data_IF_538661548740
#
_entry.id   IF_538661548740
#
_cell.length_a   1.000
_cell.length_b   1.000
_cell.length_c   1.000
_cell.angle_alpha   90.00
_cell.angle_beta   90.00
_cell.angle_gamma   90.00
#
_symmetry.space_group_name_H-M   'P 1'
#
loop_
_entity.id
_entity.type
_entity.pdbx_description
1 polymer ?
#
# COMPACT_ATOMS: atom_id res chain seq x y z
N UNK A 1 -18.39 16.42 4.36
CA UNK A 1 -16.68 16.00 4.95
C UNK A 1 -16.99 14.36 4.42
N UNK A 2 -17.91 13.54 5.25
CA UNK A 2 -18.00 11.71 4.15
C UNK A 2 -18.00 12.36 2.78
N UNK A 3 -18.66 12.65 2.15
CA UNK A 3 -19.03 12.79 1.18
C UNK A 3 -17.43 13.55 0.36
N UNK A 4 -17.09 14.25 0.85
CA UNK A 4 -16.09 14.89 -0.01
C UNK A 4 -14.85 13.91 0.03
N UNK A 5 -14.63 12.65 1.14
CA UNK A 5 -13.53 12.04 1.19
C UNK A 5 -13.80 10.35 -0.14
N UNK A 6 -15.17 10.60 0.08
CA UNK A 6 -16.10 9.73 -1.18
C UNK A 6 -15.57 10.18 -2.83
N UNK A 7 -16.13 11.36 -2.96
CA UNK A 7 -16.43 12.14 -4.03
C UNK A 7 -15.07 12.52 -4.54
N UNK A 8 -14.20 12.54 -3.73
CA UNK A 8 -12.61 13.27 -4.74
C UNK A 8 -12.23 11.63 -5.42
N UNK A 9 -13.05 12.13 -6.69
CA UNK A 9 -11.78 11.28 -7.42
C UNK A 9 -10.48 12.15 -6.96
N UNK A 10 -9.94 10.95 -5.70
CA UNK A 10 -8.92 11.76 -5.37
C UNK A 10 -7.44 11.93 -6.93
N UNK A 11 -7.52 12.61 -7.19
CA UNK A 11 -6.88 13.76 -7.58
C UNK A 11 -5.53 12.73 -6.57
N UNK A 12 -4.67 12.00 -6.92
CA UNK A 12 -3.64 11.79 -6.69
C UNK A 12 -2.41 12.73 -6.81
N UNK A 13 -1.56 13.18 -6.21
CA UNK A 13 -0.95 14.80 -6.56
C UNK A 13 -0.32 13.94 -7.95
N UNK A 14 -0.54 14.93 -8.86
CA UNK A 14 -0.16 14.68 -10.09
C UNK A 14 1.16 14.39 -10.72
N UNK A 15 2.00 14.35 -9.69
CA UNK A 15 3.77 14.04 -10.21
C UNK A 15 3.76 12.78 -8.74
N UNK A 16 3.72 11.89 -8.90
CA UNK A 16 4.35 11.04 -8.52
C UNK A 16 5.66 11.21 -8.89
N UNK A 17 7.00 10.84 -8.05
CA UNK A 17 8.09 10.32 -9.02
C UNK A 17 8.22 8.74 -8.95
N UNK A 18 7.58 8.16 -7.88
CA UNK A 18 7.59 6.18 -7.81
C UNK A 18 6.73 6.11 -9.20
N UNK A 19 5.40 6.59 -8.75
CA UNK A 19 4.20 5.76 -9.59
C UNK A 19 3.79 6.46 -10.80
N UNK A 20 4.98 5.36 -11.70
CA UNK A 20 5.00 5.35 -13.46
C UNK A 20 4.51 4.32 -14.10
N UNK A 21 3.74 4.97 -15.11
CA UNK A 21 3.35 3.33 -15.89
C UNK A 21 4.64 2.51 -16.15
N UNK A 22 5.43 2.75 -16.97
CA UNK A 22 6.56 1.67 -16.63
C UNK A 22 6.74 0.74 -15.69
N UNK A 23 6.73 1.47 -14.69
CA UNK A 23 7.04 0.60 -13.05
C UNK A 23 5.95 -0.12 -12.96
N UNK A 24 4.81 0.11 -13.21
CA UNK A 24 3.75 -0.43 -12.79
C UNK A 24 3.40 -1.57 -13.66
N UNK A 25 3.49 -1.35 -14.87
CA UNK A 25 3.67 -2.33 -15.96
C UNK A 25 4.85 -3.53 -15.82
N UNK A 26 6.12 -3.16 -15.76
CA UNK A 26 7.28 -3.78 -14.88
C UNK A 26 6.71 -5.07 -13.75
N UNK A 27 6.00 -3.99 -12.59
CA UNK A 27 5.59 -4.76 -11.42
C UNK A 27 4.54 -5.78 -11.75
N UNK A 28 3.82 -5.74 -12.64
CA UNK A 28 2.32 -6.49 -13.26
C UNK A 28 2.46 -7.62 -14.16
N UNK A 29 3.66 -7.24 -15.11
CA UNK A 29 5.02 -8.43 -15.19
C UNK A 29 5.47 -9.68 -14.20
N UNK A 30 6.11 -8.84 -12.90
CA UNK A 30 6.38 -10.06 -11.99
C UNK A 30 5.27 -10.74 -11.46
N UNK A 31 4.34 -10.16 -11.31
CA UNK A 31 2.81 -11.11 -10.36
C UNK A 31 2.51 -12.30 -10.80
N UNK A 32 2.70 -13.16 -10.30
CA UNK A 32 2.32 -14.78 -10.80
C UNK A 32 1.15 -15.25 -10.60
N UNK A 33 0.26 -14.20 -9.56
CA UNK A 33 -1.47 -14.54 -9.72
C UNK A 33 -2.22 -13.64 -10.53
N UNK A 34 -3.47 -13.84 -9.93
CA UNK A 34 -4.50 -13.60 -10.67
C UNK A 34 -4.33 -11.92 -10.88
N UNK A 35 -4.37 -11.19 -11.81
CA UNK A 35 -4.20 -9.54 -11.62
C UNK A 35 -5.42 -8.80 -10.91
N UNK A 36 -6.49 -9.29 -10.99
CA UNK A 36 -7.84 -9.09 -10.38
C UNK A 36 -7.98 -9.93 -9.55
N UNK A 37 -7.47 -10.83 -8.67
CA UNK A 37 -7.35 -11.82 -7.02
C UNK A 37 -7.40 -10.36 -6.40
N UNK A 38 -7.50 -10.80 -5.09
CA UNK A 38 -7.62 -10.53 -3.74
C UNK A 38 -6.07 -9.60 -3.52
N UNK A 39 -5.13 -9.91 -3.67
CA UNK A 39 -3.68 -9.21 -3.96
C UNK A 39 -3.75 -9.16 -5.12
N UNK A 40 -3.92 -8.65 -6.18
CA UNK A 40 -3.67 -8.27 -7.50
C UNK A 40 -3.47 -6.80 -7.16
N UNK A 41 -3.49 -5.79 -8.52
CA UNK A 41 -3.18 -4.62 -9.05
C UNK A 41 -4.68 -3.74 -8.46
N UNK A 42 -5.79 -3.76 -8.14
CA UNK A 42 -6.46 -3.74 -7.33
C UNK A 42 -6.09 -2.73 -5.83
N UNK A 43 -5.75 -4.04 -5.69
CA UNK A 43 -5.49 -3.85 -4.17
C UNK A 43 -4.09 -2.71 -3.69
N UNK A 44 -3.31 -3.06 -4.81
CA UNK A 44 -1.93 -1.98 -4.66
C UNK A 44 -2.08 -0.67 -4.64
N UNK A 45 -3.01 -0.43 -5.69
CA UNK A 45 -3.43 0.51 -6.03
C UNK A 45 -4.55 1.42 -4.58
N UNK A 46 -5.71 0.16 -4.39
CA UNK A 46 -6.35 1.18 -2.86
C UNK A 46 -5.27 1.21 -1.32
N UNK A 47 -4.14 0.11 -1.35
CA UNK A 47 -3.26 0.51 -0.36
C UNK A 47 -2.56 2.19 -1.01
N UNK A 48 -1.90 2.21 -2.20
CA UNK A 48 -1.10 2.94 -2.14
C UNK A 48 -2.08 4.43 -2.15
N UNK A 49 -3.37 4.89 -2.17
CA UNK A 49 -4.65 5.56 -1.88
C UNK A 49 -4.94 5.75 -0.55
N UNK A 50 -4.85 5.12 0.08
CA UNK A 50 -4.91 4.49 1.93
C UNK A 50 -3.33 5.37 2.31
N UNK A 51 -2.52 4.94 1.88
CA UNK A 51 -1.02 5.00 1.96
C UNK A 51 -0.59 6.43 2.02
N UNK A 52 -1.12 7.41 0.90
CA UNK A 52 -1.17 8.90 0.62
C UNK A 52 -1.66 9.60 1.41
N UNK A 53 -3.06 9.35 1.24
CA UNK A 53 -4.24 10.11 3.07
C UNK A 53 -3.41 10.21 3.85
N UNK A 54 -2.89 8.95 4.49
CA UNK A 54 -2.31 8.75 5.99
C UNK A 54 -0.82 9.75 5.88
N UNK A 55 -0.14 9.74 5.02
CA UNK A 55 1.35 10.34 5.05
C UNK A 55 0.94 11.27 4.83
N UNK A 56 -0.24 12.33 4.04
CA UNK A 56 -0.56 13.52 4.31
C UNK A 56 -0.46 13.81 5.76
N UNK A 57 -1.09 13.40 6.84
CA UNK A 57 -1.39 13.70 8.22
C UNK A 57 -0.82 13.20 8.91
N UNK A 58 0.66 11.92 8.55
CA UNK A 58 1.59 11.63 9.81
C UNK A 58 2.95 12.42 9.66
N UNK A 59 3.19 12.46 8.06
CA UNK A 59 4.04 12.90 7.97
C UNK A 59 5.62 11.80 7.86
N UNK A 60 4.83 10.64 6.94
CA UNK A 60 5.34 9.49 7.02
C UNK A 60 6.33 9.81 5.53
N UNK A 61 7.40 9.39 5.42
CA UNK A 61 7.66 9.51 3.86
C UNK A 61 7.40 9.07 2.56
N UNK A 62 6.71 9.58 1.58
CA UNK A 62 5.90 9.06 0.52
C UNK A 62 6.28 8.16 -0.86
N UNK A 63 7.37 8.63 -0.74
CA UNK A 63 8.47 7.56 -1.59
C UNK A 63 8.45 6.48 -1.31
N UNK A 64 8.78 6.08 -0.16
CA UNK A 64 8.67 4.64 1.00
C UNK A 64 6.91 4.08 0.93
N UNK A 65 5.94 4.61 1.21
CA UNK A 65 4.76 4.53 1.11
C UNK A 65 4.53 3.95 -0.28
N UNK A 66 4.57 5.03 -1.62
CA UNK A 66 4.65 4.65 -2.47
C UNK A 66 5.33 3.12 -3.06
N UNK A 67 6.19 3.09 -3.07
CA UNK A 67 7.16 1.66 -3.09
C UNK A 67 6.42 0.28 -2.50
N UNK A 68 6.15 0.75 -0.97
CA UNK A 68 5.42 -0.32 -0.20
C UNK A 68 3.94 -0.79 -0.96
N UNK A 69 3.70 0.47 -1.45
CA UNK A 69 1.95 -0.02 -1.93
C UNK A 69 2.43 -1.06 -3.25
N UNK A 70 3.11 -0.97 -3.61
CA UNK A 70 3.48 -1.50 -5.28
C UNK A 70 3.51 -2.75 -4.86
N UNK A 71 5.01 -3.21 -3.94
CA UNK A 71 6.05 -4.35 -3.80
C UNK A 71 5.16 -5.39 -3.10
N UNK A 72 4.88 -4.83 -1.98
CA UNK A 72 4.57 -5.73 -0.73
C UNK A 72 4.33 -6.93 -1.21
N UNK A 73 2.89 -7.39 -1.84
CA UNK A 73 2.20 -8.29 -2.57
C UNK A 73 2.84 -9.15 -3.67
N UNK A 74 3.36 -7.94 -4.54
CA UNK A 74 4.14 -8.45 -6.10
C UNK A 74 4.91 -9.59 -5.64
N UNK A 75 5.25 -10.49 -5.15
CA UNK A 75 5.87 -11.69 -5.01
C UNK A 75 5.12 -12.68 -4.01
N UNK A 76 3.37 -12.82 -4.03
CA UNK A 76 3.09 -13.82 -3.66
C UNK A 76 3.08 -14.93 -4.30
N UNK A 77 2.81 -15.79 -3.93
CA UNK A 77 2.37 -16.91 -4.45
C UNK A 77 1.56 -18.29 -4.36
N UNK A 78 0.41 -17.60 -3.33
CA UNK A 78 -0.61 -17.95 -3.11
C UNK A 78 -1.66 -16.86 -2.84
N UNK A 79 -2.79 -17.15 -3.01
CA UNK A 79 -3.50 -16.33 -2.13
C UNK A 79 -4.36 -16.44 -1.03
N UNK A 80 -4.41 -17.43 -0.73
CA UNK A 80 -4.63 -18.13 0.68
C UNK A 80 -3.80 -18.01 1.77
N UNK A 81 -2.72 -18.87 1.65
CA UNK A 81 -1.50 -19.04 3.05
C UNK A 81 -0.23 -18.88 2.57
N UNK A 82 0.41 -17.42 2.43
CA UNK A 82 1.69 -17.64 2.16
C UNK A 82 2.76 -17.01 2.44
N UNK A 83 2.95 -17.59 3.77
CA UNK A 83 3.87 -16.83 5.06
C UNK A 83 5.23 -16.31 4.37
N UNK A 84 6.00 -16.76 3.55
CA UNK A 84 7.18 -15.92 3.05
C UNK A 84 7.05 -14.83 1.98
N UNK A 85 5.96 -14.34 1.67
CA UNK A 85 5.23 -13.48 0.63
C UNK A 85 6.24 -12.21 0.61
N UNK A 86 6.21 -11.45 2.47
CA UNK A 86 6.79 -10.45 2.41
C UNK A 86 8.49 -10.39 3.25
N UNK A 87 8.96 -11.57 3.35
CA UNK A 87 10.37 -11.87 2.94
C UNK A 87 10.88 -11.55 1.82
N UNK A 88 10.02 -12.38 0.22
CA UNK A 88 10.32 -12.16 -0.87
C UNK A 88 10.09 -10.66 -1.28
N UNK A 89 8.93 -10.25 -0.93
CA UNK A 89 8.62 -8.88 -1.48
C UNK A 89 10.18 -7.66 -0.80
N UNK A 90 10.06 -8.03 0.65
CA UNK A 90 11.59 -7.21 0.83
C UNK A 90 12.95 -7.30 0.38
N UNK A 91 12.72 -8.45 -0.42
CA UNK A 91 14.45 -8.78 -1.15
C UNK A 91 14.39 -8.82 -2.80
N UNK A 92 13.09 -8.97 -3.02
CA UNK A 92 12.74 -7.95 -4.62
C UNK A 92 13.14 -6.65 -4.28
N UNK A 93 12.27 -5.83 -3.27
CA UNK A 93 12.54 -4.69 -3.64
C UNK A 93 13.82 -3.96 -3.30
N UNK A 94 14.88 -4.84 -2.44
CA UNK A 94 16.45 -4.59 -1.95
C UNK A 94 16.99 -5.03 -3.73
N UNK A 95 16.35 -5.70 -4.43
CA UNK A 95 17.16 -6.38 -5.94
C UNK A 95 16.92 -5.45 -6.84
N UNK A 96 16.15 -4.36 -6.60
CA UNK A 96 15.47 -3.41 -7.19
C UNK A 96 16.37 -1.33 -7.48
N UNK A 97 16.89 -1.79 -5.99
CA UNK A 97 17.79 -0.72 -5.65
C UNK A 97 18.90 -0.10 -7.01
N UNK A 98 19.15 1.12 -7.39
CA UNK A 98 20.03 1.40 -8.44
C UNK A 98 18.86 1.54 -10.18
N UNK A 99 18.11 0.26 -10.29
CA UNK A 99 17.61 0.29 -11.29
C UNK A 99 16.15 1.19 -11.42
N UNK A 100 15.20 0.67 -10.34
CA UNK A 100 14.07 1.02 -10.59
C UNK A 100 13.48 2.07 -9.22
N UNK A 101 14.84 1.48 -7.87
CA UNK A 101 14.51 2.24 -6.80
C UNK A 101 15.63 3.27 -6.24
N UNK A 102 15.56 4.20 -6.28
CA UNK A 102 16.40 5.27 -5.90
C UNK A 102 15.71 6.08 -4.57
N UNK A 103 16.45 5.54 -3.34
CA UNK A 103 16.14 5.38 -2.09
C UNK A 103 17.55 5.59 -1.08
N UNK A 104 17.30 6.64 -0.09
CA UNK A 104 18.51 6.67 0.97
C UNK A 104 18.37 5.35 2.07
N UNK A 105 19.33 5.10 2.81
CA UNK A 105 19.52 4.29 3.60
C UNK A 105 18.16 3.75 4.06
N UNK A 106 18.39 4.67 4.72
CA UNK A 106 17.12 4.92 5.99
C UNK A 106 15.78 4.62 5.22
N UNK A 107 15.78 5.25 4.12
CA UNK A 107 14.65 4.88 3.07
C UNK A 107 14.29 3.48 2.72
N UNK A 108 15.32 3.04 2.55
CA UNK A 108 15.52 1.19 2.01
C UNK A 108 15.36 0.61 3.23
N UNK A 109 15.68 0.65 4.45
CA UNK A 109 15.44 -0.22 5.59
C UNK A 109 13.97 0.07 6.22
N UNK A 110 13.55 1.16 5.36
CA UNK A 110 11.78 1.37 5.84
C UNK A 110 11.19 0.69 4.79
N UNK A 111 11.44 0.61 3.82
CA UNK A 111 10.87 0.02 2.94
C UNK A 111 11.05 -1.46 3.16
N UNK A 112 12.04 -2.00 3.30
CA UNK A 112 12.65 -3.91 3.56
C UNK A 112 11.52 -4.21 4.94
N UNK A 113 11.86 -3.34 5.70
CA UNK A 113 11.24 -3.62 7.21
C UNK A 113 9.62 -3.77 6.91
N UNK A 114 8.97 -2.69 6.15
CA UNK A 114 7.68 -2.49 6.26
C UNK A 114 7.13 -3.22 5.35
N UNK A 115 8.07 -4.01 4.26
CA UNK A 115 7.35 -5.44 2.85
C UNK A 115 7.57 -6.71 3.96
N UNK A 116 8.65 -6.50 4.54
CA UNK A 116 9.47 -7.99 5.49
C UNK A 116 7.93 -8.26 6.62
N UNK A 117 7.44 -7.37 7.25
CA UNK A 117 6.67 -7.37 8.36
C UNK A 117 5.05 -7.45 8.40
N UNK A 118 4.41 -6.52 7.00
CA UNK A 118 3.05 -6.08 7.01
C UNK A 118 1.83 -7.14 7.34
N UNK A 119 2.27 -8.28 7.11
CA UNK A 119 0.97 -9.53 7.44
C UNK A 119 1.18 -10.10 9.00
N UNK A 120 2.57 -9.57 9.75
CA UNK A 120 2.52 -10.27 11.15
C UNK A 120 1.78 -9.52 12.73
N UNK A 121 0.37 -8.55 11.71
CA UNK A 121 -0.04 -7.77 12.88
C UNK A 121 0.50 -7.17 14.20
N UNK A 122 2.14 -6.68 13.75
CA UNK A 122 2.92 -5.15 14.51
C UNK A 122 2.31 -4.49 14.52
N UNK A 123 2.84 -3.50 15.65
CA UNK A 123 2.71 -2.01 15.49
C UNK A 123 4.05 -1.57 15.23
N UNK A 124 4.27 -0.58 14.61
CA UNK A 124 5.35 0.18 14.65
C UNK A 124 5.92 1.55 15.46
N UNK A 125 6.71 1.76 15.69
CA UNK A 125 7.04 3.06 16.31
C UNK A 125 7.92 4.34 15.07
N UNK A 126 8.52 3.95 13.95
CA UNK A 126 8.66 4.22 13.39
C UNK A 126 6.89 4.45 12.29
N UNK A 127 7.35 6.02 12.25
CA UNK A 127 6.01 6.44 11.30
C UNK A 127 5.33 6.28 10.28
N UNK A 128 6.72 6.00 9.03
CA UNK A 128 6.76 5.75 7.65
C UNK A 128 6.01 4.26 7.58
N UNK A 129 6.89 3.34 8.12
CA UNK A 129 6.74 1.46 8.16
C UNK A 129 5.30 2.10 9.38
N UNK A 130 4.58 2.12 10.11
CA UNK A 130 3.62 2.13 10.88
C UNK A 130 2.21 2.42 9.53
N UNK A 131 2.69 3.64 8.72
CA UNK A 131 1.79 3.90 7.74
C UNK A 131 1.31 3.42 6.76
N UNK A 132 3.01 2.57 6.04
CA UNK A 132 3.02 0.91 5.13
C UNK A 132 1.90 0.12 5.31
N UNK A 133 1.99 -0.48 6.70
CA UNK A 133 1.10 -1.37 7.11
C UNK A 133 -0.28 -1.34 7.49
N UNK A 134 -0.75 0.57 7.86
CA UNK A 134 -2.29 0.80 8.38
C UNK A 134 -3.00 0.83 6.88
N UNK A 135 -2.27 1.40 5.97
CA UNK A 135 -2.73 1.63 4.68
C UNK A 135 -3.09 0.20 4.11
N UNK A 136 -2.60 -0.94 4.01
CA UNK A 136 -3.11 -2.22 3.78
C UNK A 136 -3.72 -2.74 4.64
N UNK A 137 -3.10 -2.95 5.90
CA UNK A 137 -4.90 -2.73 6.84
C UNK A 137 -6.25 -2.39 6.28
N UNK A 138 -5.94 -1.05 5.95
CA UNK A 138 -7.36 -0.97 5.51
C UNK A 138 -8.10 -1.37 4.65
N UNK A 139 -7.25 -2.28 3.79
CA UNK A 139 -7.98 -2.81 2.64
C UNK A 139 -8.35 -4.12 3.03
N UNK A 140 -8.32 -4.17 3.97
CA UNK A 140 -8.92 -5.79 4.71
C UNK A 140 -10.45 -5.92 4.20
N UNK A 141 -11.44 -4.92 3.51
CA UNK A 141 -13.12 -5.08 3.38
C UNK A 141 -12.71 -6.62 2.23
N UNK A 142 -11.40 -5.82 1.03
CA UNK A 142 -11.47 -6.87 -0.26
C UNK A 142 -11.71 -8.23 -0.21
N UNK A 143 -11.31 -8.60 1.61
CA UNK A 143 -11.43 -10.27 2.01
C UNK A 143 -12.66 -10.27 2.59
N UNK A 144 -13.79 -9.64 2.55
CA UNK A 144 -15.14 -9.42 3.61
C UNK A 144 -14.90 -9.50 5.35
N UNK A 145 -12.94 -8.42 5.63
CA UNK A 145 -12.91 -8.21 6.77
C UNK A 145 -12.95 -6.39 7.46
N UNK A 146 -13.39 -6.18 8.26
CA UNK A 146 -12.67 -5.03 8.70
C UNK A 146 -12.04 -4.59 9.61
N UNK A 147 -11.18 -3.33 9.00
CA UNK A 147 -10.03 -3.08 9.59
C UNK A 147 -10.56 -2.89 11.30
N UNK A 148 -9.43 -3.48 12.44
CA UNK A 148 -9.74 -3.25 13.59
C UNK A 148 -8.64 -2.73 13.75
N UNK A 149 -9.38 -1.78 14.61
CA UNK A 149 -8.34 -0.07 15.18
C UNK A 149 -7.52 -0.54 16.01
N UNK A 150 -7.42 -1.78 16.56
CA UNK A 150 -6.46 -1.95 17.33
C UNK A 150 -4.93 -2.67 17.03
N UNK A 151 -4.81 -2.90 15.82
CA UNK A 151 -3.66 -3.04 15.03
C UNK A 151 -3.57 -1.83 13.74
N UNK A 152 -4.17 -0.65 14.13
CA UNK A 152 -4.27 0.19 13.31
C UNK A 152 -2.93 1.47 14.17
N UNK A 153 -1.80 2.03 13.58
CA UNK A 153 -1.22 2.27 14.41
C UNK A 153 -0.76 3.88 14.25
N UNK A 154 -1.36 4.60 13.34
CA UNK A 154 -1.20 5.80 13.11
C UNK A 154 -2.86 7.14 13.45
N UNK A 155 -2.79 8.08 14.00
CA UNK A 155 -4.07 8.83 13.88
C UNK A 155 -4.94 8.74 13.15
N UNK A 156 -4.29 9.11 11.98
CA UNK A 156 -5.57 9.09 10.74
C UNK A 156 -6.05 8.13 10.59
N UNK A 157 -5.25 6.31 10.59
CA UNK A 157 -5.71 5.27 10.01
C UNK A 157 -6.94 4.79 10.88
N UNK A 158 -6.84 5.55 12.42
CA UNK A 158 -8.00 5.34 13.63
C UNK A 158 -8.91 5.93 13.24
N UNK A 159 -9.07 7.32 12.95
CA UNK A 159 -10.37 8.06 12.69
C UNK A 159 -11.25 6.82 12.47
N UNK A 160 -12.68 7.18 12.52
CA UNK A 160 -13.77 5.94 11.85
C UNK A 160 -14.20 6.50 10.47
N UNK A 161 -14.23 7.64 10.40
CA UNK A 161 -14.59 8.38 9.08
C UNK A 161 -13.81 7.88 8.16
N UNK A 162 -12.23 7.57 8.23
CA UNK A 162 -11.25 7.40 7.44
C UNK A 162 -11.35 5.69 7.14
N UNK A 163 -11.89 4.80 7.90
CA UNK A 163 -11.85 3.35 8.09
C UNK A 163 -13.25 3.29 7.18
N UNK A 164 -14.18 4.13 7.28
CA UNK A 164 -15.45 3.82 6.51
C UNK A 164 -15.37 3.93 5.24
N UNK A 165 -14.38 5.29 4.96
CA UNK A 165 -13.98 5.79 3.54
C UNK A 165 -13.38 4.46 2.92
N UNK A 166 -12.70 3.72 3.69
CA UNK A 166 -11.37 2.64 2.98
C UNK A 166 -12.18 1.59 3.19
N UNK A 167 -12.94 1.29 3.36
CA UNK A 167 -14.28 -0.04 3.46
C UNK A 167 -14.82 -0.24 2.32
N UNK A 168 -15.14 1.52 2.31
CA UNK A 168 -16.39 1.37 0.72
C UNK A 168 -15.57 1.35 -0.57
N UNK A 169 -14.39 1.76 -0.28
CA UNK A 169 -13.49 1.74 -1.82
C UNK A 169 -12.99 0.42 -1.60
N UNK A 170 -12.60 -0.37 -0.87
CA UNK A 170 -12.59 -1.86 -0.44
C UNK A 170 -13.64 -2.95 -1.20
N UNK A 171 -14.65 -2.91 -0.60
CA UNK A 171 -16.12 -3.50 -0.93
C UNK A 171 -16.71 -2.81 -2.34
N UNK A 172 -16.75 -2.09 -3.18
CA UNK A 172 -16.87 -1.19 -4.19
C UNK A 172 -15.74 -1.68 -5.28
N UNK A 173 -14.65 -2.18 -5.00
CA UNK A 173 -13.41 -2.68 -6.10
C UNK A 173 -13.35 -0.96 -6.60
N UNK A 174 -13.32 0.27 -6.20
CA UNK A 174 -12.96 1.31 -6.20
C UNK A 174 -11.63 1.88 -6.87
N UNK A 175 -11.04 1.76 -7.74
CA UNK A 175 -9.96 2.37 -8.19
C UNK A 175 -10.21 3.17 -9.71
N UNK A 176 -10.32 4.67 -9.28
CA UNK A 176 -10.29 5.41 -10.36
C UNK A 176 -8.47 5.86 -10.18
N UNK A 177 -7.58 5.67 -11.00
CA UNK A 177 -6.38 6.12 -11.23
C UNK A 177 -6.00 6.16 -12.42
N UNK A 178 -5.63 7.76 -12.36
CA UNK A 178 -4.98 8.47 -13.67
C UNK A 178 -4.19 8.54 -13.41
N UNK A 179 -3.11 8.03 -14.67
CA UNK A 179 -1.82 7.94 -14.72
C UNK A 179 -1.29 9.69 -15.12
N UNK A 180 -0.99 10.54 -14.62
CA UNK A 180 -0.30 11.88 -15.40
C UNK A 180 0.15 11.19 -16.58
N UNK A 181 -0.30 12.01 -18.01
CA UNK A 181 0.34 11.63 -19.06
C UNK A 181 0.95 12.57 -19.48
#
# INVERSE_FOLDING_TARGET
MLLDLLDRTLELPSKSAVVTQPYLDFLTNQYQLSHNGAHGVEHWLRVLINGRLIAAQSGADIEVVEHFALLHDVQRQDDHRDIQHGNRAADFAASLLGDWIHLNSTQVYQLTEACRYHSMGRLSKDVTIQTCWDADRLDLGRVGEKPNPTYLGTKAARDTEFIKAALHRSNNRFVNYQFAR
#
